data_IF_435455831268
#
_entry.id   IF_435455831268
#
_cell.length_a   1.000
_cell.length_b   1.000
_cell.length_c   1.000
_cell.angle_alpha   90.00
_cell.angle_beta   90.00
_cell.angle_gamma   90.00
#
_symmetry.space_group_name_H-M   'P 1'
#
loop_
_entity.id
_entity.type
_entity.pdbx_description
1 polymer ?
#
# COMPACT_ATOMS: atom_id res chain seq x y z
N UNK A 1 -25.25 -24.71 -87.68
CA UNK A 1 -25.59 -24.83 -85.93
C UNK A 1 -23.79 -25.25 -85.38
N UNK A 2 -23.24 -23.88 -85.41
CA UNK A 2 -21.60 -24.21 -84.81
C UNK A 2 -21.54 -24.87 -83.47
N UNK A 3 -21.00 -25.18 -83.53
CA UNK A 3 -20.22 -25.92 -81.74
C UNK A 3 -19.21 -25.52 -81.41
N UNK A 4 -19.07 -24.47 -80.50
CA UNK A 4 -18.02 -23.60 -79.81
C UNK A 4 -16.88 -25.05 -79.49
N UNK A 5 -15.54 -24.33 -80.36
CA UNK A 5 -15.10 -25.55 -79.51
C UNK A 5 -14.17 -25.24 -78.45
N UNK A 6 -14.18 -26.90 -77.50
CA UNK A 6 -13.11 -26.88 -76.48
C UNK A 6 -12.96 -26.07 -75.64
N UNK A 7 -13.59 -26.13 -74.28
CA UNK A 7 -13.11 -26.36 -72.77
C UNK A 7 -12.17 -26.91 -72.90
N UNK A 8 -10.60 -26.90 -72.72
CA UNK A 8 -10.23 -28.28 -72.21
C UNK A 8 -10.15 -28.01 -71.17
N UNK A 9 -10.41 -29.20 -70.48
CA UNK A 9 -10.38 -29.79 -68.89
C UNK A 9 -8.90 -29.32 -68.46
N UNK A 10 -8.04 -28.48 -68.53
CA UNK A 10 -7.14 -28.58 -67.69
C UNK A 10 -7.02 -29.28 -66.06
N UNK A 11 -7.24 -30.47 -66.18
CA UNK A 11 -6.48 -30.73 -64.55
C UNK A 11 -5.35 -30.40 -63.92
N UNK A 12 -5.76 -29.85 -62.64
CA UNK A 12 -4.19 -29.52 -62.02
C UNK A 12 -3.10 -30.61 -61.54
N UNK A 13 -2.34 -29.99 -61.63
CA UNK A 13 -1.12 -30.75 -61.27
C UNK A 13 -0.88 -31.50 -60.05
N UNK A 14 -0.51 -32.10 -59.72
CA UNK A 14 0.00 -32.80 -58.48
C UNK A 14 0.75 -31.76 -57.40
N UNK A 15 1.70 -31.41 -58.49
CA UNK A 15 2.58 -30.11 -57.71
C UNK A 15 2.26 -28.71 -57.57
N UNK A 16 1.28 -28.48 -58.25
CA UNK A 16 0.45 -27.34 -58.09
C UNK A 16 0.03 -27.19 -56.51
N UNK A 17 -1.26 -27.92 -56.23
CA UNK A 17 -1.64 -28.60 -55.50
C UNK A 17 -0.61 -28.39 -54.31
N UNK A 18 0.53 -29.02 -54.16
CA UNK A 18 1.55 -29.49 -53.71
C UNK A 18 2.64 -27.88 -53.04
N UNK A 19 2.65 -27.17 -53.92
CA UNK A 19 3.07 -25.72 -53.75
C UNK A 19 2.12 -25.10 -52.83
N UNK A 20 0.97 -24.80 -53.52
CA UNK A 20 -0.64 -24.46 -52.78
C UNK A 20 -0.33 -24.71 -51.17
N UNK A 21 -0.31 -25.95 -50.57
CA UNK A 21 -0.42 -26.65 -49.72
C UNK A 21 1.15 -25.91 -48.88
N UNK A 22 2.21 -25.85 -49.16
CA UNK A 22 3.10 -25.49 -48.87
C UNK A 22 2.99 -23.83 -48.34
N UNK A 23 2.90 -23.44 -49.06
CA UNK A 23 2.89 -21.75 -49.02
C UNK A 23 1.38 -21.51 -48.33
N UNK A 24 0.44 -21.84 -48.22
CA UNK A 24 -0.35 -21.94 -47.66
C UNK A 24 -0.43 -22.35 -45.61
N UNK A 25 0.55 -23.54 -45.64
CA UNK A 25 1.02 -23.87 -44.27
C UNK A 25 2.50 -22.85 -43.93
N UNK A 26 3.26 -22.07 -44.54
CA UNK A 26 4.06 -21.14 -44.60
C UNK A 26 3.64 -19.84 -44.02
N UNK A 27 2.53 -19.40 -44.19
CA UNK A 27 1.37 -18.15 -44.58
C UNK A 27 0.62 -18.78 -42.58
N UNK A 28 -0.06 -19.22 -42.73
CA UNK A 28 -0.48 -20.06 -41.82
C UNK A 28 0.88 -19.89 -40.41
N UNK A 29 1.88 -20.30 -41.03
CA UNK A 29 3.16 -20.58 -39.78
C UNK A 29 3.27 -19.22 -39.14
N UNK A 30 2.97 -18.08 -40.01
CA UNK A 30 3.60 -16.50 -39.92
C UNK A 30 2.59 -16.05 -38.99
N UNK A 31 1.26 -16.46 -39.35
CA UNK A 31 0.19 -15.77 -39.03
C UNK A 31 0.61 -16.36 -37.42
N UNK A 32 0.24 -17.54 -37.31
CA UNK A 32 0.16 -18.17 -35.50
C UNK A 32 1.25 -17.51 -34.85
N UNK A 33 2.48 -17.32 -35.70
CA UNK A 33 3.61 -16.68 -35.04
C UNK A 33 3.17 -15.00 -34.20
N UNK A 34 2.72 -14.33 -35.38
CA UNK A 34 2.50 -12.85 -34.74
C UNK A 34 1.22 -12.89 -33.77
N UNK A 35 0.00 -13.88 -34.37
CA UNK A 35 -1.27 -13.71 -33.41
C UNK A 35 -0.57 -14.12 -32.05
N UNK A 36 0.35 -15.18 -31.61
CA UNK A 36 0.96 -15.75 -30.20
C UNK A 36 1.78 -14.17 -30.02
N UNK A 37 2.45 -13.68 -30.63
CA UNK A 37 3.10 -12.45 -30.30
C UNK A 37 2.35 -11.33 -29.91
N UNK A 38 0.81 -11.16 -30.29
CA UNK A 38 0.11 -10.30 -30.01
C UNK A 38 -0.59 -10.14 -28.77
N UNK A 39 -0.94 -11.82 -28.26
CA UNK A 39 -1.31 -12.27 -27.59
C UNK A 39 -0.68 -11.99 -26.05
N UNK A 40 0.81 -12.53 -26.24
CA UNK A 40 2.04 -12.10 -24.84
C UNK A 40 2.13 -10.69 -24.62
N UNK A 41 2.20 -9.58 -25.69
CA UNK A 41 1.96 -8.18 -25.39
C UNK A 41 0.89 -7.90 -25.15
N UNK A 42 -0.37 -8.46 -25.33
CA UNK A 42 -1.69 -8.19 -24.55
C UNK A 42 -1.78 -8.26 -22.79
N UNK A 43 -1.31 -9.62 -22.57
CA UNK A 43 -1.37 -10.29 -20.89
C UNK A 43 -0.23 -9.33 -20.53
N UNK A 44 1.06 -8.91 -20.94
CA UNK A 44 1.93 -7.86 -20.57
C UNK A 44 1.42 -6.75 -20.29
N UNK A 45 0.63 -6.23 -20.83
CA UNK A 45 0.26 -4.49 -21.01
C UNK A 45 -1.36 -5.14 -20.00
N UNK A 46 -2.04 -6.25 -19.72
CA UNK A 46 -2.75 -6.13 -18.78
C UNK A 46 -2.64 -5.94 -17.26
N UNK A 47 -0.95 -6.74 -17.08
CA UNK A 47 -0.60 -6.98 -16.16
C UNK A 47 -0.18 -5.52 -15.52
N UNK A 48 0.41 -4.77 -16.67
CA UNK A 48 0.95 -3.19 -16.12
C UNK A 48 0.23 -2.59 -16.20
N UNK A 49 -1.11 -2.65 -16.48
CA UNK A 49 -2.26 -1.88 -16.44
C UNK A 49 -2.69 -2.16 -14.79
N UNK A 50 -2.88 -3.30 -14.51
CA UNK A 50 -3.38 -3.73 -12.93
C UNK A 50 -2.29 -2.96 -11.97
N UNK A 51 -1.08 -3.44 -12.04
CA UNK A 51 -0.28 -2.67 -10.99
C UNK A 51 -0.15 -1.34 -10.89
N UNK A 52 -0.42 -0.52 -12.06
CA UNK A 52 -0.08 0.89 -12.31
C UNK A 52 -1.57 1.42 -11.34
N UNK A 53 -2.47 0.50 -11.80
CA UNK A 53 -3.85 1.68 -11.12
C UNK A 53 -3.67 1.19 -9.73
N UNK A 54 -3.56 -0.09 -9.17
CA UNK A 54 -2.93 -0.29 -8.05
C UNK A 54 -2.23 0.36 -6.81
N UNK A 55 -1.12 1.62 -7.46
CA UNK A 55 0.14 1.68 -7.27
C UNK A 55 -0.55 3.24 -7.16
N UNK A 56 -1.20 3.77 -8.24
CA UNK A 56 -1.65 5.21 -7.73
C UNK A 56 -2.97 5.39 -6.78
N UNK A 57 -3.68 4.51 -6.90
CA UNK A 57 -4.90 4.09 -5.59
C UNK A 57 -3.56 4.55 -4.29
N UNK A 58 -2.72 3.90 -3.72
CA UNK A 58 -2.01 3.38 -3.03
C UNK A 58 -1.16 4.86 -2.40
N UNK A 59 -0.70 5.54 -3.73
CA UNK A 59 0.12 6.74 -3.51
C UNK A 59 -1.36 7.61 -3.47
N UNK A 60 -2.55 7.78 -4.00
CA UNK A 60 -3.13 8.51 -3.61
C UNK A 60 -3.93 9.10 -1.98
N UNK A 61 -3.63 7.35 -1.77
CA UNK A 61 -4.20 7.07 -0.05
C UNK A 61 -3.56 7.84 0.62
N UNK A 62 -2.46 7.07 0.65
CA UNK A 62 -1.31 7.27 1.73
C UNK A 62 -0.97 9.39 1.76
N UNK A 63 -1.12 9.78 0.69
CA UNK A 63 -0.62 11.03 0.41
C UNK A 63 -2.10 11.69 1.04
N UNK A 64 -3.39 11.30 0.42
CA UNK A 64 -4.55 11.97 1.77
C UNK A 64 -4.40 11.95 2.52
N UNK A 65 -4.32 10.86 3.15
CA UNK A 65 -4.07 10.57 4.92
C UNK A 65 -2.87 11.34 5.38
N UNK A 66 -1.73 11.59 4.86
CA UNK A 66 -0.51 12.29 5.39
C UNK A 66 -0.98 13.81 5.38
N UNK A 67 -1.84 14.56 4.08
CA UNK A 67 -2.48 15.26 4.10
C UNK A 67 -3.67 16.02 4.77
N UNK A 68 -4.14 14.79 5.47
CA UNK A 68 -4.99 14.98 6.38
C UNK A 68 -4.48 15.47 7.84
N UNK A 69 -3.46 15.08 8.41
CA UNK A 69 -2.65 15.31 9.39
C UNK A 69 -3.13 15.98 10.28
N UNK A 70 -3.82 15.69 11.97
CA UNK A 70 -4.66 16.27 12.36
C UNK A 70 -3.88 16.22 13.75
N UNK A 71 -3.06 17.35 14.43
CA UNK A 71 -2.16 17.17 15.39
C UNK A 71 -3.65 17.31 16.45
N UNK A 72 -3.31 16.03 17.45
CA UNK A 72 -3.98 16.11 18.57
C UNK A 72 -3.40 17.05 20.09
N UNK A 73 -4.31 17.33 20.06
CA UNK A 73 -4.58 18.28 21.29
C UNK A 73 -4.89 17.14 22.62
N UNK A 74 -4.02 17.42 23.60
CA UNK A 74 -3.46 16.74 24.29
C UNK A 74 -5.37 17.04 25.88
N UNK A 75 -6.28 17.50 25.69
CA UNK A 75 -7.20 17.47 25.88
C UNK A 75 -8.30 16.35 25.39
N UNK A 76 -8.14 16.08 24.06
CA UNK A 76 -8.51 14.61 23.61
C UNK A 76 -8.17 13.21 23.87
N UNK A 77 -6.46 13.47 24.21
CA UNK A 77 -5.80 12.48 25.24
C UNK A 77 -6.65 11.77 26.16
N UNK A 78 -7.69 12.93 26.83
CA UNK A 78 -8.18 12.42 28.11
C UNK A 78 -9.36 11.37 28.11
N UNK A 79 -9.92 11.33 26.95
CA UNK A 79 -10.87 10.45 26.19
C UNK A 79 -10.50 8.99 26.24
N UNK A 80 -9.25 8.68 25.71
CA UNK A 80 -7.98 7.75 25.95
C UNK A 80 -8.31 6.75 27.18
N UNK A 81 -9.61 6.73 27.91
CA UNK A 81 -9.76 5.88 28.93
C UNK A 81 -10.70 4.60 28.60
N UNK A 82 -10.00 3.73 27.93
CA UNK A 82 -10.51 2.65 27.59
C UNK A 82 -10.61 1.90 26.52
N UNK A 83 -9.78 0.55 26.60
CA UNK A 83 -9.16 -0.22 25.57
C UNK A 83 -7.96 -0.52 26.00
N UNK A 84 -7.73 -1.78 26.27
CA UNK A 84 -5.88 -2.24 26.69
C UNK A 84 -5.69 -2.67 25.15
N UNK A 85 -4.85 -1.20 24.92
CA UNK A 85 -4.29 -1.19 23.54
C UNK A 85 -2.89 -1.74 24.51
N UNK A 86 -2.82 -3.13 24.32
CA UNK A 86 -1.18 -3.80 25.13
C UNK A 86 -0.12 -3.61 24.20
N UNK A 87 0.18 -2.31 24.74
CA UNK A 87 1.75 -2.36 24.73
C UNK A 87 2.32 -2.79 25.26
N UNK A 88 2.51 -4.31 25.50
CA UNK A 88 3.56 -5.14 26.01
C UNK A 88 4.87 -4.82 26.28
N UNK A 89 5.09 -3.61 27.38
CA UNK A 89 6.55 -3.74 27.36
C UNK A 89 7.15 -5.13 27.72
N UNK A 90 7.85 -5.65 27.19
CA UNK A 90 8.81 -6.59 27.25
C UNK A 90 10.38 -6.19 28.30
N UNK A 91 9.78 -6.26 29.34
CA UNK A 91 11.03 -5.54 30.34
C UNK A 91 10.34 -6.55 31.61
N UNK A 92 10.80 -7.63 32.04
CA UNK A 92 11.08 -8.04 33.12
C UNK A 92 9.79 -8.17 34.04
N UNK A 93 9.68 -9.16 34.57
CA UNK A 93 9.39 -10.19 35.55
C UNK A 93 8.00 -9.96 35.92
N UNK A 94 7.39 -11.46 36.62
CA UNK A 94 6.52 -11.88 37.79
C UNK A 94 6.38 -10.12 39.04
N UNK A 95 5.08 -10.35 39.38
CA UNK A 95 4.43 -10.62 40.24
C UNK A 95 3.86 -9.17 40.95
N UNK A 96 2.62 -9.71 41.45
CA UNK A 96 1.49 -8.31 42.27
C UNK A 96 0.96 -7.19 41.82
N UNK A 97 -0.38 -8.19 41.30
CA UNK A 97 -1.07 -7.47 41.93
C UNK A 97 -1.38 -5.95 42.93
N UNK A 98 -1.20 -4.65 42.08
CA UNK A 98 -1.19 -3.51 42.75
C UNK A 98 -2.03 -2.55 41.91
N UNK A 99 -3.01 -1.80 42.19
CA UNK A 99 -3.43 -0.91 41.78
C UNK A 99 -3.12 0.25 41.61
N UNK A 100 -2.49 0.46 40.48
CA UNK A 100 -1.73 1.87 40.40
C UNK A 100 -2.25 2.65 39.45
N UNK A 101 -2.14 4.09 39.81
CA UNK A 101 -2.52 5.48 39.21
C UNK A 101 -2.54 4.93 37.43
N UNK A 102 -3.92 5.49 36.90
CA UNK A 102 -3.73 5.37 35.45
C UNK A 102 -3.25 5.48 34.43
N UNK A 103 -1.91 4.71 33.56
CA UNK A 103 -1.35 5.04 32.96
C UNK A 103 -1.72 5.99 31.83
N UNK A 104 -0.88 7.06 31.27
CA UNK A 104 -1.48 7.99 30.61
C UNK A 104 -0.61 7.54 28.83
N UNK A 105 -1.77 6.83 27.98
CA UNK A 105 -1.52 6.37 27.45
C UNK A 105 -1.45 7.54 25.89
N UNK A 106 -0.06 7.67 25.73
CA UNK A 106 0.67 8.71 24.94
C UNK A 106 0.41 8.16 23.33
N UNK A 107 -0.62 8.50 23.38
CA UNK A 107 -1.05 8.23 21.73
C UNK A 107 0.00 8.98 20.68
N UNK A 108 0.72 8.39 19.80
CA UNK A 108 1.81 8.53 19.02
C UNK A 108 1.36 9.82 18.10
N UNK A 109 1.84 10.90 18.41
CA UNK A 109 1.81 11.84 17.63
C UNK A 109 2.18 11.97 15.88
N UNK A 110 3.28 11.14 15.86
CA UNK A 110 3.45 11.00 14.12
C UNK A 110 4.49 9.59 14.51
N UNK A 111 4.23 8.62 14.14
CA UNK A 111 5.39 7.37 13.81
C UNK A 111 5.64 6.76 13.03
N UNK A 112 7.36 6.91 12.54
CA UNK A 112 7.50 6.19 11.49
C UNK A 112 8.70 5.48 11.83
N UNK A 113 8.87 4.05 11.51
CA UNK A 113 9.72 3.16 11.28
C UNK A 113 11.03 3.30 12.59
N UNK A 114 10.36 3.58 13.69
CA UNK A 114 11.08 3.65 15.02
C UNK A 114 10.49 2.69 16.53
N UNK A 115 10.80 1.24 16.36
CA UNK A 115 10.46 0.77 17.65
C UNK A 115 11.58 -0.27 17.49
N UNK A 116 12.45 -0.55 18.39
CA UNK A 116 12.81 -2.20 18.63
C UNK A 116 11.98 -3.21 18.93
N UNK A 117 10.54 -2.92 18.84
CA UNK A 117 9.26 -3.78 18.85
C UNK A 117 7.95 -2.91 18.26
N UNK A 118 8.05 -3.30 17.07
CA UNK A 118 7.09 -2.66 16.59
C UNK A 118 5.39 -2.98 17.41
N UNK A 119 4.83 -2.46 17.98
CA UNK A 119 3.42 -2.75 18.58
C UNK A 119 2.97 -3.81 17.73
N UNK A 120 3.71 -5.45 17.59
CA UNK A 120 3.17 -6.35 17.51
C UNK A 120 2.32 -6.24 17.28
N UNK A 121 1.31 -6.20 16.91
CA UNK A 121 -0.23 -6.79 16.58
C UNK A 121 0.08 -8.02 15.87
N UNK A 122 -0.35 -8.85 16.13
CA UNK A 122 -0.18 -10.34 15.61
C UNK A 122 -0.01 -10.48 14.27
N UNK A 123 -0.23 -9.23 13.44
CA UNK A 123 -1.05 -9.56 11.96
C UNK A 123 0.62 -9.24 11.07
N UNK A 124 1.47 -7.90 11.51
CA UNK A 124 2.46 -7.45 10.68
C UNK A 124 3.47 -6.54 11.40
N UNK A 125 4.39 -5.99 10.14
CA UNK A 125 5.09 -4.90 10.24
C UNK A 125 4.73 -3.61 10.42
N UNK A 126 4.16 -2.93 11.35
CA UNK A 126 3.87 -1.19 11.05
C UNK A 126 5.12 -0.21 10.69
N UNK A 127 4.64 -0.05 9.74
CA UNK A 127 5.69 1.16 8.77
C UNK A 127 5.75 2.51 9.27
N UNK A 128 4.08 3.20 9.46
CA UNK A 128 3.95 4.37 9.72
C UNK A 128 2.89 4.58 10.41
N UNK A 129 2.24 5.35 11.05
CA UNK A 129 1.39 5.43 12.54
C UNK A 129 1.10 7.08 12.70
N UNK A 130 0.26 7.36 12.49
CA UNK A 130 -0.31 8.52 12.63
C UNK A 130 -1.76 9.44 12.39
N UNK A 131 -2.63 10.01 13.63
CA UNK A 131 -3.65 10.54 13.36
C UNK A 131 -3.53 11.50 12.33
N UNK A 132 -5.24 10.88 11.85
CA UNK A 132 -5.44 11.58 10.29
C UNK A 132 -6.89 11.69 10.60
N UNK A 133 -7.66 12.83 9.57
CA UNK A 133 -9.07 13.33 9.66
C UNK A 133 -9.54 12.41 7.96
N UNK A 134 -8.57 11.57 7.28
CA UNK A 134 -9.03 10.75 6.20
C UNK A 134 -9.76 9.16 6.91
N UNK A 135 -10.92 9.31 6.51
CA UNK A 135 -11.88 8.18 7.31
C UNK A 135 -11.74 7.10 6.04
N UNK A 136 -12.32 6.01 5.68
CA UNK A 136 -12.70 4.59 5.48
C UNK A 136 -14.19 4.48 4.97
N UNK A 137 -14.77 5.08 6.40
CA UNK A 137 -16.42 5.13 6.27
C UNK A 137 -16.95 5.80 5.66
N UNK A 138 -18.12 5.23 4.91
CA UNK A 138 -19.17 5.94 4.49
C UNK A 138 -20.34 6.60 5.83
N UNK A 139 -19.66 7.25 6.79
CA UNK A 139 -20.98 7.80 7.68
C UNK A 139 -21.94 8.85 7.38
N UNK A 140 -22.95 8.59 7.06
CA UNK A 140 -23.85 9.54 6.75
C UNK A 140 -24.13 10.67 8.21
N UNK A 141 -23.28 11.06 8.63
CA UNK A 141 -23.67 11.96 9.64
C UNK A 141 -22.43 13.27 9.94
N UNK A 142 -22.64 14.50 8.77
CA UNK A 142 -22.03 15.40 8.68
C UNK A 142 -21.38 16.27 9.49
N UNK A 143 -21.55 15.97 11.18
CA UNK A 143 -21.53 17.14 12.17
C UNK A 143 -20.18 16.12 12.90
N UNK A 144 -19.46 15.22 12.33
CA UNK A 144 -18.22 15.02 13.18
C UNK A 144 -16.73 14.50 12.42
N UNK A 145 -16.07 16.01 12.04
CA UNK A 145 -14.52 15.55 11.86
C UNK A 145 -14.11 14.24 12.54
N UNK A 146 -14.02 13.19 12.54
CA UNK A 146 -13.43 12.21 13.32
C UNK A 146 -11.86 12.30 13.27
N UNK A 147 -10.98 12.40 13.96
CA UNK A 147 -9.74 11.82 13.38
C UNK A 147 -9.31 10.45 14.34
N UNK A 148 -8.72 9.87 13.05
CA UNK A 148 -8.36 8.45 13.38
C UNK A 148 -7.27 8.17 13.54
N UNK A 149 -6.49 6.90 14.36
CA UNK A 149 -5.34 6.60 14.06
C UNK A 149 -5.35 5.81 12.61
N UNK A 150 -4.06 6.21 12.14
CA UNK A 150 -4.48 5.58 10.72
C UNK A 150 -3.01 4.69 11.02
N UNK A 151 -2.66 3.50 10.37
CA UNK A 151 -1.52 2.81 10.67
C UNK A 151 -1.19 1.77 8.92
N UNK A 152 -0.02 1.90 8.69
CA UNK A 152 0.28 1.54 7.60
C UNK A 152 0.99 -0.02 8.04
N UNK A 153 0.20 -0.86 7.89
CA UNK A 153 0.97 -2.49 7.85
C UNK A 153 1.17 -3.63 6.87
N UNK A 154 2.50 -3.86 6.66
CA UNK A 154 3.15 -5.05 6.04
C UNK A 154 3.14 -6.18 6.41
N UNK A 155 1.97 -7.29 6.09
CA UNK A 155 2.23 -8.60 6.23
C UNK A 155 2.47 -9.21 5.56
N UNK A 156 3.53 -10.38 5.41
CA UNK A 156 4.03 -11.57 4.55
C UNK A 156 2.92 -12.03 3.76
N UNK A 157 3.03 -12.14 2.79
CA UNK A 157 2.06 -12.84 1.89
C UNK A 157 2.14 -14.49 2.21
N UNK A 158 2.85 -15.15 2.51
CA UNK A 158 3.02 -15.87 3.16
C UNK A 158 4.04 -16.57 4.18
N UNK A 159 4.09 -16.96 5.25
CA UNK A 159 4.95 -17.15 6.58
C UNK A 159 6.36 -17.95 5.98
N UNK A 160 5.60 -18.45 5.40
CA UNK A 160 7.06 -19.17 4.21
C UNK A 160 7.76 -18.80 3.02
N UNK A 161 7.42 -17.90 2.87
CA UNK A 161 8.07 -17.43 1.34
C UNK A 161 9.26 -16.25 1.18
N UNK A 162 10.10 -17.11 0.91
CA UNK A 162 11.65 -17.05 0.75
C UNK A 162 11.65 -15.88 0.32
N UNK A 163 10.99 -15.28 -1.19
CA UNK A 163 11.11 -13.73 -1.52
C UNK A 163 11.06 -12.96 -1.03
N UNK A 164 9.91 -12.99 0.61
CA UNK A 164 9.85 -11.68 1.37
C UNK A 164 8.81 -10.60 1.02
N UNK A 165 8.01 -11.59 0.38
CA UNK A 165 6.65 -10.53 -0.27
C UNK A 165 5.89 -9.99 0.45
N UNK A 166 5.21 -8.74 0.42
CA UNK A 166 4.19 -7.94 1.44
C UNK A 166 2.99 -7.79 0.73
N UNK A 167 2.19 -7.71 1.59
CA UNK A 167 0.93 -7.21 1.84
C UNK A 167 0.76 -5.85 2.25
N UNK A 168 0.46 -4.37 1.89
CA UNK A 168 0.30 -3.26 2.58
C UNK A 168 -0.66 -3.12 2.74
N UNK A 169 -1.24 -3.14 4.43
CA UNK A 169 -2.58 -2.97 4.91
C UNK A 169 -2.61 -1.69 5.30
N UNK A 170 -3.63 -0.67 5.04
CA UNK A 170 -4.36 0.29 6.02
C UNK A 170 -5.31 0.19 6.81
N UNK A 171 -5.23 0.41 8.22
CA UNK A 171 -5.74 0.45 9.08
C UNK A 171 -6.30 1.81 9.56
N UNK A 172 -7.62 1.78 9.84
CA UNK A 172 -8.18 2.54 10.51
C UNK A 172 -8.15 2.62 12.07
N UNK A 173 -7.83 3.03 12.90
CA UNK A 173 -8.38 3.12 14.29
C UNK A 173 -9.38 3.98 14.77
N UNK A 174 -10.26 4.57 15.45
CA UNK A 174 -11.41 5.04 15.02
C UNK A 174 -10.77 5.62 16.56
N UNK A 175 -10.65 6.80 17.05
CA UNK A 175 -10.67 7.45 18.61
C UNK A 175 -11.75 6.94 19.27
N UNK A 176 -11.08 6.05 20.64
CA UNK A 176 -12.11 5.18 21.30
C UNK A 176 -12.80 5.61 22.30
N UNK A 177 -12.28 6.78 22.89
CA UNK A 177 -13.03 7.86 23.50
C UNK A 177 -14.31 8.39 23.44
N UNK A 178 -14.76 8.15 22.43
CA UNK A 178 -16.46 8.45 22.17
C UNK A 178 -17.20 7.29 21.83
N UNK A 179 -17.01 6.05 21.37
CA UNK A 179 -17.90 5.27 20.56
C UNK A 179 -16.96 3.39 21.13
N UNK A 180 -17.74 3.12 22.59
CA UNK A 180 -17.26 1.86 22.68
C UNK A 180 -17.14 0.22 21.77
N UNK A 181 -17.94 0.62 20.67
CA UNK A 181 -18.53 -0.53 19.59
C UNK A 181 -17.37 -0.61 18.31
N UNK A 182 -16.80 0.42 17.95
CA UNK A 182 -16.32 0.59 17.32
C UNK A 182 -15.06 -0.45 16.79
N UNK A 183 -15.12 -0.81 15.66
CA UNK A 183 -14.34 -2.29 14.72
C UNK A 183 -13.47 -1.19 14.16
N UNK A 184 -12.03 -1.91 14.44
CA UNK A 184 -10.65 -1.56 13.82
C UNK A 184 -11.19 -1.68 11.78
N UNK A 185 -10.94 -1.01 11.31
CA UNK A 185 -10.86 -1.22 9.93
C UNK A 185 -9.68 -1.24 8.88
N UNK A 186 -9.65 -2.27 8.57
CA UNK A 186 -8.73 -3.06 7.31
C UNK A 186 -8.84 -2.58 6.17
N UNK A 187 -8.22 -2.35 5.29
CA UNK A 187 -8.58 -2.34 3.75
C UNK A 187 -6.68 -2.68 3.50
N UNK A 188 -6.88 -3.62 2.19
CA UNK A 188 -5.24 -3.96 1.37
C UNK A 188 -5.42 -3.00 0.45
N UNK A 189 -4.26 -2.33 0.00
CA UNK A 189 -4.24 -1.42 -0.50
C UNK A 189 -2.78 -1.77 -1.71
N UNK A 190 -2.16 -2.70 -1.76
CA UNK A 190 -1.11 -3.62 -2.41
C UNK A 190 -0.80 -4.59 -2.16
N UNK A 191 -0.71 -5.88 -2.97
CA UNK A 191 -0.28 -6.99 -2.87
C UNK A 191 1.23 -6.48 -3.56
N UNK A 192 1.74 -8.09 -3.42
CA UNK A 192 3.55 -8.16 -4.37
C UNK A 192 4.39 -7.44 -3.78
N UNK A 193 4.34 -6.48 -2.58
CA UNK A 193 5.18 -5.82 -2.51
C UNK A 193 6.38 -6.38 -1.66
N UNK A 194 8.39 -5.82 -2.39
CA UNK A 194 9.19 -6.62 -2.22
C UNK A 194 9.74 -5.45 -0.74
N UNK A 195 9.93 -6.04 0.54
CA UNK A 195 10.37 -5.31 1.24
C UNK A 195 11.95 -5.66 1.73
N UNK A 196 12.72 -4.66 1.80
CA UNK A 196 14.46 -5.14 2.46
C UNK A 196 14.17 -4.16 3.64
N UNK A 197 15.17 -4.34 4.57
CA UNK A 197 15.77 -3.51 6.02
C UNK A 197 15.71 -1.87 5.45
N UNK A 198 15.75 -1.77 3.92
CA UNK A 198 16.14 -0.14 3.75
C UNK A 198 14.90 0.38 3.02
N UNK A 199 14.19 -0.38 2.99
CA UNK A 199 12.61 0.03 2.00
C UNK A 199 11.55 1.03 3.19
N UNK A 200 11.83 1.27 3.93
CA UNK A 200 10.95 2.20 4.81
C UNK A 200 10.60 3.73 4.23
N UNK A 201 10.17 4.36 4.61
CA UNK A 201 9.70 6.17 4.49
C UNK A 201 11.10 6.68 5.07
N UNK A 202 11.64 7.69 4.01
CA UNK A 202 12.74 8.60 4.25
C UNK A 202 11.75 9.79 5.30
N UNK A 203 12.23 9.98 6.13
CA UNK A 203 11.93 11.28 6.55
C UNK A 203 12.48 12.74 6.83
N UNK A 204 12.64 13.68 6.27
CA UNK A 204 13.32 15.13 6.45
C UNK A 204 12.34 16.15 7.25
N UNK A 205 13.33 16.67 8.02
CA UNK A 205 13.54 17.51 8.93
C UNK A 205 12.67 19.28 8.58
N UNK A 206 12.83 20.05 9.36
CA UNK A 206 12.68 21.30 8.81
C UNK A 206 14.27 21.75 8.11
N UNK A 207 15.43 21.15 8.84
CA UNK A 207 17.05 21.78 8.36
C UNK A 207 17.13 20.68 6.78
N UNK A 208 16.44 19.80 6.83
CA UNK A 208 16.62 18.39 5.36
C UNK A 208 17.18 17.90 6.25
N UNK A 209 17.64 17.59 7.30
CA UNK A 209 18.33 16.05 8.03
C UNK A 209 17.60 15.14 7.10
N UNK A 210 18.03 13.92 6.95
CA UNK A 210 17.26 12.50 6.79
C UNK A 210 17.12 11.88 7.80
N UNK A 211 16.00 11.27 7.78
CA UNK A 211 16.03 10.27 8.86
C UNK A 211 15.41 9.08 8.68
N UNK A 212 15.92 7.85 8.90
CA UNK A 212 14.93 6.75 8.73
C UNK A 212 14.02 5.75 9.82
N UNK A 213 14.13 6.94 10.63
CA UNK A 213 12.87 6.51 11.93
C UNK A 213 12.36 7.78 12.46
N UNK A 214 11.44 7.99 12.59
CA UNK A 214 11.06 9.54 13.31
C UNK A 214 9.62 9.00 14.34
N UNK A 215 10.08 9.38 15.40
CA UNK A 215 9.06 9.70 16.79
C UNK A 215 9.09 10.77 17.16
N UNK A 216 7.77 11.46 16.91
CA UNK A 216 7.32 13.00 17.24
C UNK A 216 6.71 13.30 18.81
N UNK A 217 6.73 11.92 19.13
CA UNK A 217 6.74 12.28 20.74
C UNK A 217 7.74 12.72 20.98
N UNK A 218 9.25 12.04 21.45
CA UNK A 218 10.72 12.62 21.14
C UNK A 218 10.57 14.02 20.76
N UNK A 219 10.54 14.05 19.55
CA UNK A 219 10.59 15.28 19.10
C UNK A 219 9.90 16.58 20.02
N UNK A 220 8.46 16.05 20.25
CA UNK A 220 7.72 17.20 20.92
C UNK A 220 8.38 17.74 22.19
N UNK A 221 8.86 16.22 23.03
CA UNK A 221 9.71 16.64 24.55
C UNK A 221 11.28 17.34 24.09
N UNK A 222 11.69 17.22 23.08
CA UNK A 222 13.15 18.18 22.47
C UNK A 222 12.31 19.21 22.09
N UNK A 223 11.16 20.21 21.90
CA UNK A 223 11.00 20.80 20.90
C UNK A 223 10.89 21.31 19.88
N UNK A 224 11.26 20.07 19.20
CA UNK A 224 11.24 19.99 17.66
C UNK A 224 9.66 19.91 17.03
N UNK A 225 9.36 20.31 16.13
CA UNK A 225 8.33 19.79 15.24
C UNK A 225 8.17 18.37 14.89
N UNK A 226 6.89 17.68 15.06
CA UNK A 226 6.77 16.78 15.66
C UNK A 226 6.21 15.83 14.04
N UNK A 227 6.25 16.64 13.48
CA UNK A 227 5.84 15.96 12.16
C UNK A 227 6.87 16.28 11.18
N UNK A 228 7.68 15.33 10.24
CA UNK A 228 8.29 15.38 9.46
C UNK A 228 7.77 16.50 8.35
N UNK A 229 8.66 16.97 7.73
CA UNK A 229 8.47 18.00 6.76
C UNK A 229 8.34 17.82 5.46
N UNK A 230 8.97 16.53 4.84
CA UNK A 230 8.68 15.40 3.87
C UNK A 230 8.90 14.42 4.31
N UNK A 231 8.51 13.15 3.39
CA UNK A 231 8.45 12.00 3.61
C UNK A 231 8.73 11.57 1.95
N UNK A 232 9.28 10.62 2.00
CA UNK A 232 10.11 9.97 1.15
C UNK A 232 9.64 8.71 0.57
N UNK A 233 8.85 7.64 0.14
CA UNK A 233 8.68 6.09 0.33
C UNK A 233 9.13 5.63 -1.17
N UNK A 234 9.92 4.68 -1.29
CA UNK A 234 9.87 4.07 -2.87
C UNK A 234 9.29 2.97 -2.19
N UNK A 235 8.22 2.12 -3.27
CA UNK A 235 7.31 1.10 -2.61
C UNK A 235 8.33 -0.37 -4.06
N UNK A 236 8.30 -1.08 -3.96
CA UNK A 236 8.92 -2.31 -5.02
C UNK A 236 7.61 -3.27 -5.00
N UNK A 237 7.01 -3.24 -6.21
CA UNK A 237 6.35 -4.52 -6.61
C UNK A 237 7.25 -5.50 -7.40
N UNK A 238 6.77 -6.80 -6.98
CA UNK A 238 7.51 -7.87 -7.48
C UNK A 238 6.54 -7.89 -8.59
N UNK A 239 6.81 -7.81 -10.35
CA UNK A 239 6.10 -8.19 -11.27
C UNK A 239 6.46 -9.65 -12.10
N UNK A 240 6.18 -11.01 -12.13
CA UNK A 240 6.41 -12.10 -13.01
C UNK A 240 8.33 -11.94 -13.06
N UNK A 241 8.54 -11.95 -11.82
CA UNK A 241 10.26 -11.74 -11.31
C UNK A 241 11.08 -10.67 -11.27
N UNK A 242 10.37 -9.28 -11.89
CA UNK A 242 10.85 -8.18 -12.11
C UNK A 242 10.19 -7.03 -11.09
N UNK A 243 11.30 -6.56 -10.46
CA UNK A 243 10.57 -5.45 -9.70
C UNK A 243 10.58 -4.33 -10.33
N UNK A 244 9.46 -3.65 -9.92
CA UNK A 244 8.39 -2.47 -10.56
C UNK A 244 9.18 -1.35 -9.19
N UNK A 245 10.19 -0.13 -9.66
CA UNK A 245 9.94 1.00 -8.44
C UNK A 245 8.95 1.87 -8.58
N UNK A 246 8.29 2.44 -7.67
CA UNK A 246 6.99 2.97 -7.49
C UNK A 246 7.47 4.47 -6.33
N UNK A 247 8.40 5.28 -6.87
CA UNK A 247 8.81 6.42 -5.65
C UNK A 247 7.55 7.58 -5.47
N UNK A 248 6.93 7.65 -3.98
CA UNK A 248 6.81 8.66 -3.91
C UNK A 248 7.41 9.48 -3.02
N UNK A 249 6.97 11.19 -2.81
CA UNK A 249 7.02 12.15 -1.94
C UNK A 249 6.24 12.72 -1.34
N UNK A 250 5.69 13.21 -0.26
CA UNK A 250 4.90 14.09 0.29
C UNK A 250 4.84 14.79 1.24
N UNK A 251 4.47 15.90 1.61
CA UNK A 251 4.48 17.17 2.18
C UNK A 251 3.06 17.27 3.50
N UNK A 252 3.15 16.24 4.18
CA UNK A 252 2.22 16.34 5.52
C UNK A 252 1.82 17.71 5.74
N UNK A 253 0.86 18.07 5.61
CA UNK A 253 0.09 18.90 6.08
C UNK A 253 -0.73 19.07 7.89
N UNK A 254 -0.22 20.13 8.54
CA UNK A 254 -0.94 20.21 9.49
C UNK A 254 -2.10 21.23 9.51
N UNK A 255 -3.45 20.27 9.58
CA UNK A 255 -4.49 21.29 9.63
C UNK A 255 -4.09 21.49 10.97
N UNK A 256 -4.54 22.85 10.84
CA UNK A 256 -4.62 23.87 12.02
C UNK A 256 -6.21 23.14 12.94
N UNK A 257 -6.34 22.89 14.10
CA UNK A 257 -7.50 22.98 14.83
C UNK A 257 -8.16 24.16 14.68
N UNK A 258 -9.66 23.97 13.95
CA UNK A 258 -10.34 25.06 13.21
C UNK A 258 -10.47 26.29 14.82
N UNK A 259 -10.31 27.01 14.64
CA UNK A 259 -10.22 28.33 15.28
C UNK A 259 -11.67 29.23 14.87
N UNK A 260 -12.64 28.80 16.11
CA UNK A 260 -14.25 29.38 16.06
C UNK A 260 -14.13 29.82 17.33
#
# INVERSE_FOLDING_TARGET
MDRVPGVADQGFTLLEILIALTMTATVMSVLFGVYASCLDVARDLESSSRADRMMRMVVSRITNDLRSYAPMVAADLSAFRGGDVYLEDNATQETNRTSDKGTEVEVPLFWGNEMDTPPQDEEGIVVMAFPSRASLGFADNDEVQRINLVSYVLVPENENDENGRYVLLRRELPFAGLYPEQKIEMIELADGLVWTDRAGPIYLDETGERFTTWDGTARKRARKPVVPRLISWTLRVDRDGQQVVYPMTVHPQVLAAGGS
#
